data_IF_105191161918
#
_entry.id   IF_105191161918
#
_cell.length_a   1.000
_cell.length_b   1.000
_cell.length_c   1.000
_cell.angle_alpha   90.00
_cell.angle_beta   90.00
_cell.angle_gamma   90.00
#
_symmetry.space_group_name_H-M   'P 1'
#
loop_
_entity.id
_entity.type
_entity.pdbx_description
1 polymer ?
2 non-polymer ?
3 non-polymer ?
4 water ?
#
# COMPACT_ATOMS: atom_id res chain seq x y z
N UNK A 13 17.57 -12.17 4.69
CA UNK A 13 16.57 -11.70 3.71
C UNK A 13 16.82 -10.25 3.31
N UNK A 14 17.03 -9.99 2.00
CA UNK A 14 17.29 -8.65 1.46
C UNK A 14 16.18 -7.65 1.78
N UNK A 15 16.57 -6.48 2.28
CA UNK A 15 15.61 -5.44 2.63
C UNK A 15 15.97 -4.13 1.95
N UNK A 16 14.95 -3.33 1.62
CA UNK A 16 15.17 -2.05 0.97
C UNK A 16 14.59 -0.86 1.74
N UNK A 17 15.21 0.30 1.56
CA UNK A 17 14.75 1.52 2.20
C UNK A 17 13.48 1.97 1.49
N UNK A 18 12.48 2.41 2.25
CA UNK A 18 11.20 2.85 1.69
C UNK A 18 11.19 4.30 1.24
N UNK A 19 12.30 4.99 1.45
CA UNK A 19 12.41 6.38 1.05
C UNK A 19 13.75 6.61 0.34
N UNK A 20 13.70 7.34 -0.77
CA UNK A 20 14.90 7.68 -1.54
C UNK A 20 15.04 9.19 -1.56
N UNK A 21 16.22 9.68 -1.21
CA UNK A 21 16.43 11.12 -1.21
C UNK A 21 15.44 11.84 -0.32
N UNK A 22 14.84 12.93 -0.81
CA UNK A 22 13.86 13.73 -0.07
C UNK A 22 12.56 13.01 0.26
N UNK A 23 12.38 11.81 -0.29
CA UNK A 23 11.15 11.08 -0.04
C UNK A 23 9.93 11.81 -0.58
N UNK A 24 10.02 12.26 -1.83
CA UNK A 24 8.93 12.98 -2.48
C UNK A 24 8.21 12.10 -3.51
N UNK A 25 8.79 10.94 -3.80
CA UNK A 25 8.21 10.00 -4.76
C UNK A 25 8.47 8.55 -4.37
N UNK A 26 7.66 7.61 -4.88
CA UNK A 26 7.86 6.20 -4.53
C UNK A 26 9.20 5.67 -4.99
N UNK A 27 9.68 4.62 -4.32
CA UNK A 27 10.95 4.01 -4.67
C UNK A 27 10.77 3.00 -5.80
N UNK A 28 9.52 2.63 -6.06
CA UNK A 28 9.21 1.68 -7.11
C UNK A 28 7.73 1.70 -7.50
N UNK A 29 7.46 1.38 -8.76
CA UNK A 29 6.09 1.32 -9.26
C UNK A 29 5.97 0.06 -10.09
N UNK A 30 4.95 -0.73 -9.81
CA UNK A 30 4.69 -1.97 -10.54
C UNK A 30 3.31 -1.83 -11.17
N UNK A 31 3.15 -2.34 -12.39
CA UNK A 31 1.87 -2.28 -13.07
C UNK A 31 1.39 -3.71 -13.32
N UNK A 32 0.10 -3.95 -13.12
CA UNK A 32 -0.47 -5.28 -13.31
C UNK A 32 -1.65 -5.29 -14.25
N UNK A 33 -1.87 -6.45 -14.88
CA UNK A 33 -2.99 -6.66 -15.79
C UNK A 33 -4.05 -7.35 -14.91
N UNK A 34 -5.10 -6.62 -14.56
CA UNK A 34 -6.17 -7.17 -13.72
C UNK A 34 -6.85 -8.44 -14.26
N UNK A 35 -6.87 -8.61 -15.57
CA UNK A 35 -7.53 -9.80 -16.12
C UNK A 35 -6.74 -11.08 -15.87
N UNK A 36 -5.46 -10.94 -15.56
CA UNK A 36 -4.61 -12.11 -15.31
C UNK A 36 -4.46 -12.41 -13.82
N UNK A 37 -5.06 -11.58 -12.99
CA UNK A 37 -4.97 -11.77 -11.55
C UNK A 37 -5.78 -12.96 -11.04
N UNK A 38 -5.14 -13.77 -10.20
CA UNK A 38 -5.79 -14.94 -9.60
C UNK A 38 -5.50 -14.89 -8.10
N UNK A 39 -4.76 -13.87 -7.70
CA UNK A 39 -4.35 -13.65 -6.32
C UNK A 39 -4.38 -12.14 -6.08
N UNK A 40 -5.05 -11.69 -5.03
CA UNK A 40 -5.10 -10.25 -4.76
C UNK A 40 -4.26 -9.83 -3.57
N UNK A 41 -3.89 -10.77 -2.73
CA UNK A 41 -3.13 -10.41 -1.54
C UNK A 41 -1.74 -9.84 -1.80
N UNK A 42 -1.30 -9.02 -0.86
CA UNK A 42 0.02 -8.42 -0.88
C UNK A 42 0.48 -8.54 0.57
N UNK A 43 1.75 -8.87 0.75
CA UNK A 43 2.28 -9.03 2.08
C UNK A 43 3.74 -8.64 2.11
N UNK A 44 4.21 -8.27 3.29
CA UNK A 44 5.58 -7.85 3.44
C UNK A 44 5.85 -7.64 4.92
N UNK A 45 7.09 -7.31 5.24
CA UNK A 45 7.47 -7.03 6.61
C UNK A 45 8.04 -5.63 6.53
N UNK A 46 7.81 -4.84 7.56
CA UNK A 46 8.31 -3.47 7.57
C UNK A 46 8.90 -3.16 8.95
N UNK A 47 9.94 -2.34 8.97
CA UNK A 47 10.58 -1.93 10.22
C UNK A 47 10.81 -0.43 10.13
N UNK A 48 10.53 0.30 11.20
CA UNK A 48 10.69 1.75 11.18
C UNK A 48 10.48 2.40 12.54
N UNK A 49 10.96 3.64 12.68
CA UNK A 49 10.78 4.42 13.90
C UNK A 49 9.94 5.64 13.49
N UNK A 50 9.64 5.74 12.20
CA UNK A 50 8.88 6.85 11.61
C UNK A 50 7.37 6.69 11.88
N UNK A 51 6.76 7.68 12.55
CA UNK A 51 5.32 7.62 12.86
C UNK A 51 4.37 7.97 11.71
N UNK A 52 4.88 8.59 10.65
CA UNK A 52 4.01 9.03 9.55
C UNK A 52 4.58 8.79 8.15
N UNK A 53 3.73 8.40 7.21
CA UNK A 53 4.22 8.17 5.87
C UNK A 53 3.47 7.12 5.08
N UNK A 54 3.85 6.96 3.82
CA UNK A 54 3.21 6.01 2.94
C UNK A 54 4.00 4.72 2.81
N UNK A 55 3.33 3.61 3.06
CA UNK A 55 3.95 2.30 2.92
C UNK A 55 3.73 1.94 1.45
N UNK A 56 2.48 1.93 1.00
CA UNK A 56 2.25 1.67 -0.42
C UNK A 56 0.93 2.27 -0.88
N UNK A 57 0.87 2.52 -2.18
CA UNK A 57 -0.28 3.14 -2.83
C UNK A 57 -0.69 2.27 -4.00
N UNK A 58 -1.97 2.33 -4.36
CA UNK A 58 -2.44 1.57 -5.49
C UNK A 58 -3.61 2.25 -6.17
N UNK A 59 -3.73 2.08 -7.49
CA UNK A 59 -4.84 2.66 -8.24
C UNK A 59 -5.02 2.03 -9.62
N UNK A 60 -6.12 2.40 -10.28
CA UNK A 60 -6.39 2.02 -11.66
C UNK A 60 -6.67 3.38 -12.29
N UNK A 61 -6.80 4.40 -11.43
CA UNK A 61 -7.09 5.80 -11.81
C UNK A 61 -6.73 6.72 -10.62
N UNK A 62 -5.72 7.59 -10.78
CA UNK A 62 -5.32 8.48 -9.68
C UNK A 62 -6.36 9.50 -9.23
N UNK A 63 -7.39 9.72 -10.05
CA UNK A 63 -8.42 10.68 -9.66
C UNK A 63 -9.56 10.06 -8.83
N UNK A 64 -10.10 8.92 -9.27
CA UNK A 64 -11.22 8.35 -8.54
C UNK A 64 -11.23 6.84 -8.29
N UNK A 65 -10.07 6.21 -8.35
CA UNK A 65 -10.01 4.79 -8.06
C UNK A 65 -8.63 4.53 -7.51
N UNK A 66 -8.41 4.95 -6.27
CA UNK A 66 -7.12 4.79 -5.62
C UNK A 66 -7.19 4.30 -4.17
N UNK A 67 -6.03 3.93 -3.64
CA UNK A 67 -5.91 3.38 -2.29
C UNK A 67 -4.55 3.71 -1.72
N UNK A 68 -4.49 3.91 -0.41
CA UNK A 68 -3.21 4.15 0.23
C UNK A 68 -3.14 3.50 1.61
N UNK A 69 -2.04 2.80 1.89
CA UNK A 69 -1.81 2.25 3.21
C UNK A 69 -0.59 3.01 3.72
N UNK A 70 -0.71 3.61 4.88
CA UNK A 70 0.41 4.33 5.43
C UNK A 70 0.35 4.25 6.93
N UNK A 71 1.12 5.12 7.59
CA UNK A 71 1.11 5.20 9.03
C UNK A 71 0.83 6.66 9.40
N UNK A 72 0.11 6.85 10.50
CA UNK A 72 -0.14 8.19 11.03
C UNK A 72 -0.13 7.94 12.54
N UNK A 73 0.66 8.72 13.26
CA UNK A 73 0.78 8.55 14.70
C UNK A 73 1.24 7.12 14.98
N UNK A 74 2.11 6.61 14.11
CA UNK A 74 2.63 5.25 14.27
C UNK A 74 1.73 4.08 13.90
N UNK A 75 0.46 4.35 13.65
CA UNK A 75 -0.49 3.27 13.34
C UNK A 75 -0.92 3.21 11.89
N UNK A 76 -1.31 2.02 11.43
CA UNK A 76 -1.76 1.88 10.04
C UNK A 76 -2.92 2.84 9.75
N UNK A 77 -2.94 3.36 8.53
CA UNK A 77 -4.03 4.20 8.08
C UNK A 77 -4.29 3.85 6.63
N UNK A 78 -5.57 3.66 6.32
CA UNK A 78 -5.94 3.41 4.95
C UNK A 78 -6.85 4.53 4.49
N UNK A 79 -6.54 5.06 3.31
CA UNK A 79 -7.38 6.06 2.67
C UNK A 79 -7.75 5.36 1.37
N UNK A 80 -9.01 5.46 0.99
CA UNK A 80 -9.46 4.76 -0.20
C UNK A 80 -10.51 5.63 -0.85
N UNK A 81 -10.48 5.68 -2.18
CA UNK A 81 -11.46 6.46 -2.92
C UNK A 81 -11.84 5.77 -4.21
N UNK A 82 -13.09 5.32 -4.29
CA UNK A 82 -13.59 4.69 -5.51
C UNK A 82 -15.09 4.90 -5.64
N UNK A 83 -15.66 4.28 -6.66
CA UNK A 83 -17.09 4.40 -6.95
C UNK A 83 -17.98 4.03 -5.76
N UNK A 84 -17.54 3.06 -4.96
CA UNK A 84 -18.33 2.58 -3.82
C UNK A 84 -18.07 3.20 -2.46
N UNK A 85 -16.86 3.66 -2.21
CA UNK A 85 -16.59 4.20 -0.90
C UNK A 85 -15.47 5.22 -0.92
N UNK A 86 -15.47 6.08 0.09
CA UNK A 86 -14.44 7.12 0.23
C UNK A 86 -14.21 7.20 1.73
N UNK A 87 -13.01 6.83 2.17
CA UNK A 87 -12.74 6.80 3.60
C UNK A 87 -11.29 7.03 4.01
N UNK A 88 -11.15 7.37 5.29
CA UNK A 88 -9.87 7.61 5.94
C UNK A 88 -10.02 6.90 7.28
N UNK A 89 -9.32 5.79 7.43
CA UNK A 89 -9.45 4.96 8.63
C UNK A 89 -8.13 4.51 9.26
N UNK A 90 -8.00 4.70 10.58
CA UNK A 90 -6.81 4.27 11.31
C UNK A 90 -7.16 2.99 12.08
N UNK A 91 -6.20 2.10 12.28
CA UNK A 91 -6.46 0.85 12.98
C UNK A 91 -5.18 0.11 13.30
N UNK A 92 -5.26 -0.84 14.22
CA UNK A 92 -4.11 -1.63 14.58
C UNK A 92 -3.15 -0.96 15.53
N UNK A 93 -2.15 -1.70 16.02
CA UNK A 93 -1.17 -1.16 16.95
C UNK A 93 -0.14 -0.31 16.22
N UNK A 94 0.66 0.41 17.00
CA UNK A 94 1.72 1.23 16.43
C UNK A 94 2.73 0.27 15.83
N UNK A 95 3.33 0.66 14.72
CA UNK A 95 4.34 -0.20 14.10
C UNK A 95 5.70 0.50 14.09
N UNK A 96 5.75 1.72 14.63
CA UNK A 96 7.01 2.47 14.64
C UNK A 96 7.83 2.24 15.89
N UNK A 97 7.97 0.98 16.28
CA UNK A 97 8.72 0.61 17.46
C UNK A 97 10.08 0.01 17.11
N UNK A 98 10.47 0.11 15.85
CA UNK A 98 11.75 -0.43 15.43
C UNK A 98 11.81 -1.95 15.30
N UNK A 99 10.67 -2.62 15.39
CA UNK A 99 10.66 -4.08 15.24
C UNK A 99 10.03 -4.48 13.92
N UNK A 100 10.46 -5.61 13.37
CA UNK A 100 9.90 -6.11 12.12
C UNK A 100 8.44 -6.49 12.34
N UNK A 101 7.58 -6.13 11.39
CA UNK A 101 6.17 -6.45 11.51
C UNK A 101 5.66 -7.07 10.21
N UNK A 102 4.89 -8.14 10.32
CA UNK A 102 4.32 -8.77 9.13
C UNK A 102 3.03 -7.99 8.83
N UNK A 103 2.83 -7.64 7.56
CA UNK A 103 1.63 -6.92 7.15
C UNK A 103 1.04 -7.59 5.93
N UNK A 104 -0.28 -7.77 5.93
CA UNK A 104 -0.94 -8.39 4.80
C UNK A 104 -2.23 -7.65 4.45
N UNK A 105 -2.40 -7.36 3.17
CA UNK A 105 -3.59 -6.69 2.69
C UNK A 105 -4.20 -7.56 1.60
N UNK A 106 -5.50 -7.83 1.72
CA UNK A 106 -6.14 -8.63 0.71
C UNK A 106 -7.62 -8.36 0.57
N UNK A 107 -8.16 -8.87 -0.53
CA UNK A 107 -9.57 -8.76 -0.84
C UNK A 107 -10.28 -10.00 -0.31
N UNK A 108 -11.47 -9.82 0.23
CA UNK A 108 -12.26 -10.94 0.72
C UNK A 108 -13.66 -10.51 0.32
N UNK A 109 -14.11 -10.99 -0.83
CA UNK A 109 -15.41 -10.58 -1.32
C UNK A 109 -15.36 -9.10 -1.64
N UNK A 110 -16.32 -8.32 -1.14
CA UNK A 110 -16.31 -6.89 -1.40
C UNK A 110 -15.53 -6.10 -0.34
N UNK A 111 -14.75 -6.81 0.47
CA UNK A 111 -13.98 -6.18 1.54
C UNK A 111 -12.46 -6.17 1.37
N UNK A 112 -11.82 -5.20 2.01
CA UNK A 112 -10.37 -5.09 2.03
C UNK A 112 -9.99 -5.40 3.48
N UNK A 113 -9.17 -6.43 3.67
CA UNK A 113 -8.72 -6.87 4.98
C UNK A 113 -7.28 -6.48 5.27
N UNK A 114 -7.01 -6.06 6.50
CA UNK A 114 -5.67 -5.69 6.89
C UNK A 114 -5.28 -6.53 8.08
N UNK A 115 -4.19 -7.28 7.93
CA UNK A 115 -3.69 -8.12 9.01
C UNK A 115 -2.30 -7.66 9.41
N UNK A 116 -2.05 -7.59 10.71
CA UNK A 116 -0.77 -7.17 11.24
C UNK A 116 -0.28 -8.23 12.22
N UNK A 117 0.94 -8.70 11.97
CA UNK A 117 1.55 -9.74 12.79
C UNK A 117 0.62 -10.92 13.04
N UNK A 118 -0.01 -11.40 11.97
CA UNK A 118 -0.91 -12.54 12.08
C UNK A 118 -2.35 -12.25 12.49
N UNK A 119 -2.64 -11.06 13.00
CA UNK A 119 -4.00 -10.75 13.43
C UNK A 119 -4.76 -9.79 12.51
N UNK A 120 -6.03 -10.10 12.25
CA UNK A 120 -6.86 -9.20 11.45
C UNK A 120 -7.12 -7.99 12.35
N UNK A 121 -6.77 -6.79 11.88
CA UNK A 121 -6.99 -5.61 12.69
C UNK A 121 -8.00 -4.67 12.03
N UNK A 122 -8.32 -4.93 10.77
CA UNK A 122 -9.25 -4.06 10.11
C UNK A 122 -9.89 -4.70 8.88
N UNK A 123 -11.19 -4.51 8.74
CA UNK A 123 -11.91 -5.03 7.58
C UNK A 123 -12.83 -3.94 7.07
N UNK A 124 -12.51 -3.41 5.89
CA UNK A 124 -13.31 -2.35 5.29
C UNK A 124 -14.28 -3.09 4.38
N UNK A 125 -15.53 -3.17 4.81
CA UNK A 125 -16.54 -3.90 4.03
C UNK A 125 -17.27 -3.04 3.02
N UNK A 126 -17.79 -3.70 1.98
CA UNK A 126 -18.56 -3.04 0.94
C UNK A 126 -17.78 -1.95 0.22
N UNK A 127 -16.49 -2.17 -0.02
CA UNK A 127 -15.71 -1.15 -0.70
C UNK A 127 -15.28 -1.48 -2.12
N UNK A 128 -15.54 -2.69 -2.59
CA UNK A 128 -15.13 -3.04 -3.94
C UNK A 128 -15.74 -4.28 -4.56
N UNK A 129 -15.85 -4.25 -5.89
CA UNK A 129 -16.34 -5.40 -6.62
C UNK A 129 -15.12 -6.23 -7.01
N UNK A 130 -15.30 -7.37 -7.70
CA UNK A 130 -14.15 -8.20 -8.10
C UNK A 130 -13.15 -7.38 -8.91
N UNK A 131 -11.86 -7.54 -8.62
CA UNK A 131 -10.81 -6.79 -9.34
C UNK A 131 -10.78 -7.12 -10.83
N UNK A 132 -10.69 -8.41 -11.15
CA UNK A 132 -10.64 -8.84 -12.55
C UNK A 132 -11.81 -8.29 -13.36
N UNK A 133 -12.90 -7.95 -12.68
CA UNK A 133 -14.08 -7.43 -13.35
C UNK A 133 -14.20 -5.91 -13.28
N UNK A 134 -13.06 -5.22 -13.17
CA UNK A 134 -13.06 -3.76 -13.10
C UNK A 134 -12.95 -3.10 -14.48
N UNK A 135 -13.44 -1.87 -14.58
CA UNK A 135 -13.39 -1.10 -15.83
C UNK A 135 -12.00 -1.14 -16.46
N UNK A 136 -11.12 -0.26 -15.98
CA UNK A 136 -9.76 -0.17 -16.48
C UNK A 136 -9.01 -1.39 -15.93
N UNK A 137 -8.53 -2.27 -16.83
CA UNK A 137 -7.80 -3.48 -16.44
C UNK A 137 -6.35 -3.32 -15.99
N UNK A 138 -5.89 -2.09 -15.79
CA UNK A 138 -4.52 -1.89 -15.33
C UNK A 138 -4.41 -1.27 -13.93
N UNK A 139 -3.71 -1.96 -13.04
CA UNK A 139 -3.49 -1.50 -11.68
C UNK A 139 -2.03 -1.15 -11.43
N UNK A 140 -1.80 -0.01 -10.80
CA UNK A 140 -0.44 0.40 -10.46
C UNK A 140 -0.24 0.29 -8.95
N UNK A 141 0.92 -0.21 -8.53
CA UNK A 141 1.25 -0.29 -7.10
C UNK A 141 2.55 0.50 -6.91
N UNK A 142 2.53 1.50 -6.04
CA UNK A 142 3.72 2.31 -5.78
C UNK A 142 4.16 2.10 -4.32
N UNK A 143 5.46 1.92 -4.12
CA UNK A 143 5.97 1.69 -2.77
C UNK A 143 6.60 2.95 -2.19
N UNK A 144 6.28 3.26 -0.93
CA UNK A 144 6.86 4.42 -0.27
C UNK A 144 6.45 5.79 -0.79
N UNK A 145 5.34 5.85 -1.53
CA UNK A 145 4.91 7.12 -2.08
C UNK A 145 3.62 6.99 -2.85
N UNK A 146 3.06 8.13 -3.25
CA UNK A 146 1.80 8.18 -4.00
C UNK A 146 2.06 8.49 -5.46
N UNK A 147 1.01 8.41 -6.28
CA UNK A 147 1.14 8.73 -7.70
C UNK A 147 0.38 10.02 -8.01
N UNK A 148 0.13 10.80 -6.96
CA UNK A 148 -0.49 12.12 -7.06
C UNK A 148 -0.01 12.92 -5.85
N UNK A 149 -0.13 14.26 -5.89
CA UNK A 149 0.33 15.07 -4.75
C UNK A 149 -0.31 14.68 -3.40
N UNK A 150 0.49 14.69 -2.33
CA UNK A 150 -0.01 14.32 -1.01
C UNK A 150 -1.16 15.22 -0.57
N UNK A 151 -1.18 16.44 -1.10
CA UNK A 151 -2.20 17.41 -0.78
C UNK A 151 -3.56 17.00 -1.34
N UNK A 152 -3.56 16.09 -2.31
CA UNK A 152 -4.82 15.64 -2.90
C UNK A 152 -5.38 14.39 -2.21
N UNK A 153 -4.73 13.98 -1.12
CA UNK A 153 -5.21 12.85 -0.34
C UNK A 153 -6.50 13.33 0.33
N UNK A 154 -7.33 12.40 0.79
CA UNK A 154 -8.55 12.79 1.50
C UNK A 154 -8.07 13.55 2.74
N UNK A 155 -7.00 13.04 3.36
CA UNK A 155 -6.41 13.65 4.54
C UNK A 155 -4.89 13.62 4.34
N UNK A 156 -4.32 14.78 3.98
CA UNK A 156 -2.88 14.86 3.75
C UNK A 156 -2.01 14.40 4.91
N UNK A 157 -0.86 13.85 4.56
CA UNK A 157 0.17 13.45 5.50
C UNK A 157 1.45 13.66 4.69
N UNK A 158 2.60 13.65 5.36
CA UNK A 158 3.88 13.79 4.67
C UNK A 158 4.26 12.35 4.32
N UNK A 159 4.29 12.01 3.02
CA UNK A 159 4.60 10.67 2.48
C UNK A 159 5.91 9.96 2.80
N UNK A 160 6.99 10.72 3.02
CA UNK A 160 8.28 10.10 3.32
C UNK A 160 8.19 9.13 4.50
N UNK A 161 8.52 7.86 4.26
CA UNK A 161 8.49 6.87 5.32
C UNK A 161 9.90 6.29 5.50
N UNK A 162 10.59 6.77 6.54
CA UNK A 162 11.94 6.32 6.83
C UNK A 162 11.88 4.94 7.46
N UNK A 163 11.90 3.91 6.62
CA UNK A 163 11.83 2.55 7.11
C UNK A 163 12.35 1.54 6.10
N UNK A 164 12.31 0.27 6.48
CA UNK A 164 12.78 -0.80 5.62
C UNK A 164 11.71 -1.83 5.32
N UNK A 165 11.77 -2.37 4.11
CA UNK A 165 10.81 -3.34 3.62
C UNK A 165 11.53 -4.60 3.15
N UNK A 166 10.97 -5.76 3.46
CA UNK A 166 11.55 -7.01 3.00
C UNK A 166 10.45 -8.05 2.85
N UNK A 167 10.79 -9.18 2.23
CA UNK A 167 9.86 -10.29 2.03
C UNK A 167 8.51 -9.86 1.49
N UNK A 168 8.53 -8.98 0.48
CA UNK A 168 7.31 -8.47 -0.13
C UNK A 168 6.86 -9.26 -1.35
N UNK A 169 5.54 -9.38 -1.48
CA UNK A 169 4.88 -10.06 -2.58
C UNK A 169 3.72 -9.13 -2.91
N UNK A 170 3.62 -8.73 -4.17
CA UNK A 170 2.58 -7.79 -4.57
C UNK A 170 1.56 -8.36 -5.55
N UNK A 171 0.32 -8.49 -5.09
CA UNK A 171 -0.75 -9.04 -5.91
C UNK A 171 -0.34 -10.36 -6.55
N UNK A 172 -0.50 -10.46 -7.86
CA UNK A 172 -0.17 -11.68 -8.57
C UNK A 172 0.98 -11.46 -9.54
N UNK A 173 2.16 -11.96 -9.18
CA UNK A 173 3.35 -11.81 -10.01
C UNK A 173 3.14 -12.22 -11.47
N UNK A 174 2.22 -13.14 -11.73
CA UNK A 174 1.97 -13.58 -13.10
C UNK A 174 1.18 -12.56 -13.90
N UNK A 175 0.65 -11.55 -13.21
CA UNK A 175 -0.13 -10.51 -13.87
C UNK A 175 0.66 -9.21 -13.93
N UNK A 176 1.87 -9.22 -13.37
CA UNK A 176 2.71 -8.03 -13.36
C UNK A 176 3.18 -7.73 -14.79
N UNK A 177 2.88 -6.52 -15.27
CA UNK A 177 3.25 -6.07 -16.61
C UNK A 177 4.64 -5.46 -16.64
N UNK A 178 4.94 -4.63 -15.64
CA UNK A 178 6.24 -3.98 -15.57
C UNK A 178 6.55 -3.42 -14.19
N UNK A 179 7.80 -3.02 -14.02
CA UNK A 179 8.28 -2.47 -12.78
C UNK A 179 9.31 -1.40 -13.11
N UNK A 180 9.22 -0.27 -12.41
CA UNK A 180 10.12 0.86 -12.60
C UNK A 180 10.56 1.40 -11.24
N UNK A 181 11.63 2.18 -11.26
CA UNK A 181 12.15 2.81 -10.05
C UNK A 181 12.81 4.11 -10.49
N UNK A 182 12.30 5.26 -10.01
CA UNK A 182 12.87 6.56 -10.37
C UNK A 182 14.38 6.59 -10.15
N UNK A 183 14.82 5.95 -9.07
CA UNK A 183 16.23 5.86 -8.72
C UNK A 183 16.47 4.45 -8.20
N UNK A 184 17.71 3.98 -8.28
CA UNK A 184 18.04 2.64 -7.82
C UNK A 184 17.70 2.42 -6.35
N UNK A 185 17.14 1.25 -6.05
CA UNK A 185 16.75 0.89 -4.70
C UNK A 185 17.96 0.74 -3.79
N UNK A 186 17.83 1.18 -2.55
CA UNK A 186 18.92 1.08 -1.58
C UNK A 186 18.66 -0.04 -0.58
N UNK A 187 19.73 -0.74 -0.21
CA UNK A 187 19.62 -1.83 0.74
C UNK A 187 19.69 -1.30 2.16
N UNK A 188 19.00 -1.97 3.08
CA UNK A 188 19.02 -1.58 4.49
C UNK A 188 20.10 -2.38 5.20
X LIG B 1 7.84 10.18 7.91
X LIG C 1 -6.47 -5.09 -3.13
X LIG C 1 -6.09 -3.58 -3.18
X LIG C 1 -8.56 -2.88 -3.77
X LIG C 1 -9.48 -2.11 -4.77
X LIG C 1 -9.06 -0.64 -4.92
X LIG C 1 -7.55 -0.57 -5.34
X LIG C 1 -7.33 0.93 -5.67
X LIG C 1 -8.75 1.37 -6.26
X LIG C 1 -9.62 0.10 -6.15
X LIG C 1 -9.39 0.15 -3.60
X LIG C 1 -6.26 -2.99 -1.73
X LIG C 1 -5.47 -5.93 -2.25
X LIG C 1 -4.03 -5.74 -2.79
X LIG C 1 -3.60 -4.25 -2.81
X LIG C 1 -4.58 -3.44 -3.70
X LIG C 1 -4.18 -1.94 -3.77
X LIG C 1 -5.13 -1.19 -4.72
X LIG C 1 -6.62 -1.27 -4.31
X LIG C 1 -7.05 -2.79 -4.17
X LIG C 1 -3.12 -6.51 -1.99
X LIG C 1 -11.00 0.47 -6.02
#
# INVERSE_FOLDING_TARGET
LRPVLPTQSAHDPPAVHLSNGPGQEPIAVMTFDLTKITKTSSSFEVRTWDPEGVIFYGDTNPKDDWFMLGLRDGRPEIQLHNHWAQLTVGAGPRLDDGRWHQVEVKMEGDSVLLEVDGEEVLRLRQVSGPLTSKRHPIMRIALGGLLFPASNLRLPLVPALDGCLRRDSWLDKQAEISASAPTSLRSCD
CA CA
AOM C1 C10 C11 C12 C13 C14 C15 C16 C17 C18 C19 C2 C3 C4 C5 C6 C7 C8 C9 O3 O17
#
